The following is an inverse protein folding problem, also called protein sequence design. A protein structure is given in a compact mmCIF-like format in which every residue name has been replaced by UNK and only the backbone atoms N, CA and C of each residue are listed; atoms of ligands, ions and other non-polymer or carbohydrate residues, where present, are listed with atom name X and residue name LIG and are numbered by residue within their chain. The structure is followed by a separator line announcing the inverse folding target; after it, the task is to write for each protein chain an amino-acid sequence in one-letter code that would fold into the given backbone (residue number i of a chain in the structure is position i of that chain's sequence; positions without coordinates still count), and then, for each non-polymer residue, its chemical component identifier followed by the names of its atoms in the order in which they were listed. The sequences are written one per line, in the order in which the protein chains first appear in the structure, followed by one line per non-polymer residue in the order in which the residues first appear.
data_IF_839686182936
#
_entry.id   IF_839686182936
#
_cell.length_a   1.000
_cell.length_b   1.000
_cell.length_c   1.000
_cell.angle_alpha   90.00
_cell.angle_beta   90.00
_cell.angle_gamma   90.00
#
_symmetry.space_group_name_H-M   'P 1'
#
loop_
_entity.id
_entity.type
_entity.pdbx_description
1 polymer ?
#
# COMPACT_ATOMS: atom_id res chain seq x y z
N UNK A 1 -19.95 3.96 0.53
CA UNK A 1 -19.19 5.02 1.44
C UNK A 1 -19.14 3.97 3.15
N UNK A 2 -20.12 4.00 3.42
CA UNK A 2 -20.76 3.51 4.70
C UNK A 2 -19.77 1.55 4.86
N UNK A 3 -19.95 1.21 3.72
CA UNK A 3 -18.65 -0.41 3.68
C UNK A 3 -17.46 -0.05 3.54
N UNK A 4 -16.51 0.35 2.75
CA UNK A 4 -15.17 1.03 3.24
C UNK A 4 -15.01 1.45 4.93
N UNK A 5 -15.81 2.28 5.44
CA UNK A 5 -15.45 2.84 6.46
C UNK A 5 -15.59 1.92 7.88
N UNK A 6 -16.69 0.67 7.67
CA UNK A 6 -16.74 -0.40 8.51
C UNK A 6 -15.10 -1.53 8.22
N UNK A 7 -15.57 -1.99 6.81
CA UNK A 7 -14.14 -2.04 6.48
C UNK A 7 -12.45 -1.65 7.00
N UNK A 8 -12.69 -0.47 7.49
CA UNK A 8 -11.18 0.33 7.80
C UNK A 8 -11.10 -0.20 9.30
N UNK A 9 -12.12 -0.25 10.07
CA UNK A 9 -12.76 -0.41 11.91
C UNK A 9 -12.49 -1.90 11.94
N UNK A 10 -12.81 -2.70 10.77
CA UNK A 10 -12.31 -4.32 11.09
C UNK A 10 -11.05 -4.21 10.86
N UNK A 11 -10.83 -3.58 10.30
CA UNK A 11 -9.02 -4.01 9.25
C UNK A 11 -7.90 -4.76 10.42
N UNK A 12 -7.52 -6.08 10.40
CA UNK A 12 -6.30 -6.44 11.12
C UNK A 12 -4.96 -6.55 10.60
N UNK A 13 -4.08 -5.39 11.35
CA UNK A 13 -2.89 -4.90 10.45
C UNK A 13 -2.21 -5.36 11.45
N UNK A 14 -2.18 -5.00 12.81
CA UNK A 14 -1.47 -4.92 14.08
C UNK A 14 -0.32 -6.67 14.05
N UNK A 15 -0.70 -7.73 13.48
CA UNK A 15 -0.14 -8.51 13.90
C UNK A 15 1.40 -8.12 13.27
N UNK A 16 1.55 -7.41 12.11
CA UNK A 16 2.61 -7.62 11.33
C UNK A 16 3.10 -5.54 11.29
N UNK A 17 2.37 -5.26 10.98
CA UNK A 17 2.36 -3.64 11.52
C UNK A 17 2.15 -3.00 12.48
N UNK A 18 3.57 -1.98 12.64
CA UNK A 18 3.15 -1.20 14.30
C UNK A 18 2.95 0.18 14.14
N UNK A 19 2.24 0.21 15.22
CA UNK A 19 1.36 1.77 15.02
C UNK A 19 2.62 2.97 14.82
N UNK A 20 2.91 3.59 14.27
CA UNK A 20 4.22 4.25 13.79
C UNK A 20 3.54 5.17 14.54
N UNK A 21 4.43 6.11 14.77
CA UNK A 21 4.70 7.33 15.36
C UNK A 21 4.34 8.69 14.46
N UNK A 22 3.42 9.68 15.26
CA UNK A 22 3.71 10.95 14.25
C UNK A 22 4.57 11.89 15.22
N UNK A 23 5.35 12.75 14.20
CA UNK A 23 6.24 13.23 14.59
C UNK A 23 6.47 14.65 13.73
N UNK A 24 6.30 15.72 15.01
CA UNK A 24 6.92 16.94 14.36
C UNK A 24 8.02 17.10 13.71
N UNK A 25 7.82 18.00 12.50
CA UNK A 25 8.81 18.35 11.70
C UNK A 25 9.89 18.98 12.00
N UNK A 26 10.34 19.67 13.01
CA UNK A 26 11.11 20.93 13.38
C UNK A 26 11.07 22.07 12.71
N UNK A 27 12.63 21.16 11.68
CA UNK A 27 12.76 22.55 10.41
C UNK A 27 12.29 22.67 9.55
N UNK A 28 11.21 22.08 8.92
CA UNK A 28 10.22 22.10 7.98
C UNK A 28 8.76 22.93 8.52
N UNK A 29 9.02 22.89 10.01
CA UNK A 29 7.57 23.13 10.57
C UNK A 29 7.98 25.31 10.77
N UNK A 30 9.11 25.25 11.09
CA UNK A 30 9.66 26.52 11.09
C UNK A 30 10.32 27.34 9.88
N UNK A 31 10.78 26.58 8.80
CA UNK A 31 11.08 26.85 7.23
C UNK A 31 9.27 27.53 6.73
N UNK A 32 8.38 26.92 7.23
CA UNK A 32 6.70 27.34 6.70
C UNK A 32 6.03 27.90 7.39
N UNK A 33 6.69 28.92 8.66
CA UNK A 33 5.75 28.89 10.05
C UNK A 33 4.47 28.84 10.16
N UNK A 34 4.55 27.41 10.09
CA UNK A 34 3.16 26.04 10.29
C UNK A 34 3.39 24.72 11.36
N UNK A 35 2.41 24.35 11.96
CA UNK A 35 2.87 22.98 12.84
C UNK A 35 2.77 21.85 11.36
N UNK A 36 4.40 20.93 10.93
CA UNK A 36 3.95 19.88 9.91
C UNK A 36 4.23 18.77 10.79
N UNK A 37 3.77 17.81 10.60
CA UNK A 37 3.90 16.54 11.30
C UNK A 37 3.99 15.28 10.22
N UNK A 38 4.96 14.05 10.76
CA UNK A 38 5.17 13.28 9.51
C UNK A 38 4.66 12.30 10.20
N UNK A 39 3.48 11.05 9.88
CA UNK A 39 3.55 9.72 9.90
C UNK A 39 4.57 8.90 9.69
N UNK A 40 5.19 8.42 10.50
CA UNK A 40 6.56 7.73 9.96
C UNK A 40 6.12 5.72 9.70
N UNK A 41 5.41 5.58 8.30
CA UNK A 41 5.38 4.48 7.99
C UNK A 41 6.85 3.95 7.41
N UNK A 42 7.76 4.66 7.13
CA UNK A 42 9.27 4.31 6.98
C UNK A 42 9.93 3.54 8.09
N UNK A 43 9.45 3.89 9.33
CA UNK A 43 9.75 3.08 10.62
C UNK A 43 9.11 1.64 10.82
N UNK A 44 8.49 1.27 9.97
CA UNK A 44 7.47 -0.58 9.60
C UNK A 44 8.64 -1.40 9.13
N UNK A 45 8.51 -2.36 9.67
CA UNK A 45 9.45 -3.61 8.85
C UNK A 45 9.98 -3.99 8.01
N UNK A 46 9.15 -3.35 7.00
CA UNK A 46 8.89 -3.26 5.60
C UNK A 46 9.36 -1.57 5.05
N UNK A 47 9.67 -0.65 5.72
CA UNK A 47 9.90 0.74 5.50
C UNK A 47 9.02 1.27 4.95
N UNK A 48 7.12 1.07 4.88
CA UNK A 48 6.31 1.39 4.52
C UNK A 48 5.31 0.80 4.54
N UNK A 49 4.01 1.58 4.51
CA UNK A 49 2.97 1.33 4.69
C UNK A 49 2.11 0.33 4.11
N UNK A 50 2.99 -0.31 3.06
CA UNK A 50 2.55 -1.55 1.83
C UNK A 50 2.07 -2.95 2.68
N UNK A 51 2.59 -3.11 4.16
CA UNK A 51 2.67 -3.94 4.74
C UNK A 51 1.21 -4.11 5.35
N UNK A 52 0.44 -3.47 5.45
CA UNK A 52 -0.98 -2.93 6.39
C UNK A 52 -2.35 -3.33 5.40
N UNK A 53 -2.38 -3.11 4.27
CA UNK A 53 -2.90 -3.52 2.82
C UNK A 53 -2.81 -5.11 2.65
N UNK A 54 -1.70 -5.52 2.59
CA UNK A 54 -1.00 -6.66 2.39
C UNK A 54 -1.97 -7.61 3.37
N UNK A 55 -0.98 -7.22 4.49
CA UNK A 55 -1.89 -8.66 5.64
C UNK A 55 -2.66 -8.48 6.08
N UNK A 56 -3.58 -7.31 5.51
CA UNK A 56 -5.34 -7.42 6.02
C UNK A 56 -6.00 -7.90 4.49
N UNK A 57 -5.36 -8.02 3.60
CA UNK A 57 -6.03 -8.65 2.79
C UNK A 57 -5.80 -10.19 2.71
N UNK A 58 -4.79 -10.74 3.02
CA UNK A 58 -3.97 -11.99 3.23
C UNK A 58 -4.90 -12.39 4.54
N UNK A 59 -4.70 -12.00 5.37
CA UNK A 59 -5.30 -12.30 6.58
C UNK A 59 -6.93 -12.91 6.60
N UNK A 60 -7.76 -12.53 5.40
CA UNK A 60 -8.90 -12.66 4.86
C UNK A 60 -8.92 -13.65 4.33
N UNK A 61 -7.78 -14.44 3.53
CA UNK A 61 -8.30 -15.63 2.67
C UNK A 61 -8.49 -16.91 3.85
N UNK A 62 -8.82 -17.64 3.06
CA UNK A 62 -9.41 -19.24 3.35
C UNK A 62 -8.26 -19.79 3.80
N UNK A 63 -8.41 -20.90 4.58
CA UNK A 63 -6.98 -21.73 4.38
C UNK A 63 -6.61 -22.38 3.42
N UNK A 64 -7.61 -22.70 2.80
CA UNK A 64 -7.32 -23.07 1.15
C UNK A 64 -6.26 -22.63 0.07
N UNK A 65 -6.80 -20.91 0.15
CA UNK A 65 -6.45 -20.35 -0.39
C UNK A 65 -4.69 -20.30 0.14
N UNK A 66 -4.32 -19.74 1.66
CA UNK A 66 -3.49 -19.73 1.89
C UNK A 66 -2.08 -20.71 2.04
N UNK A 67 -3.29 -22.34 1.41
CA UNK A 67 -2.54 -23.42 1.30
C UNK A 67 -1.99 -23.61 0.11
N UNK A 68 -2.18 -22.68 -0.82
CA UNK A 68 -2.27 -22.60 -2.92
C UNK A 68 -0.87 -21.94 -2.50
N UNK A 69 -1.38 -20.60 -1.57
CA UNK A 69 -0.24 -19.37 -1.64
C UNK A 69 -1.24 -18.23 -2.34
N UNK A 70 -0.06 -16.92 -2.58
CA UNK A 70 -0.27 -16.04 -3.10
C UNK A 70 0.50 -15.77 -4.50
N UNK A 71 0.76 -14.50 -5.14
CA UNK A 71 0.94 -13.71 -6.01
C UNK A 71 1.22 -12.61 -6.00
N UNK A 72 2.03 -12.31 -6.92
CA UNK A 72 1.99 -10.39 -6.81
C UNK A 72 2.91 -9.94 -7.87
N UNK A 73 2.75 -8.54 -8.44
CA UNK A 73 3.55 -8.20 -9.15
C UNK A 73 4.11 -7.17 -8.78
N UNK A 74 5.76 -6.96 -8.25
CA UNK A 74 6.14 -6.01 -7.52
C UNK A 74 7.42 -5.54 -7.22
N UNK A 75 8.54 -5.05 -7.75
CA UNK A 75 10.10 -4.80 -7.78
C UNK A 75 10.09 -3.88 -6.34
N UNK A 76 9.32 -3.36 -5.38
CA UNK A 76 9.44 -2.45 -4.23
C UNK A 76 8.63 -2.72 -3.37
N UNK A 77 8.02 -1.76 -2.32
CA UNK A 77 7.51 -1.78 -0.80
C UNK A 77 6.24 -2.87 -1.34
N UNK A 78 5.43 -3.03 -1.99
CA UNK A 78 4.38 -4.20 -1.89
C UNK A 78 4.70 -5.39 -1.90
N UNK A 79 6.22 -5.96 -2.95
CA UNK A 79 6.76 -7.48 -3.06
C UNK A 79 7.12 -7.23 -1.61
N UNK A 80 7.58 -6.59 -0.59
CA UNK A 80 7.96 -7.02 1.11
C UNK A 80 6.73 -6.67 1.59
N UNK A 81 5.84 -6.09 1.42
CA UNK A 81 4.54 -6.21 2.09
C UNK A 81 3.96 -7.83 2.21
N UNK A 82 3.50 -8.29 0.83
CA UNK A 82 2.87 -9.54 0.75
C UNK A 82 4.29 -10.48 0.91
N UNK A 83 5.23 -10.21 1.33
CA UNK A 83 6.70 -11.51 1.23
C UNK A 83 6.29 -11.25 2.91
N UNK A 84 6.28 -10.50 4.05
CA UNK A 84 6.44 -10.52 5.41
C UNK A 84 5.00 -10.80 5.20
N UNK A 85 3.88 -10.76 4.96
CA UNK A 85 2.00 -11.41 5.28
C UNK A 85 2.40 -12.56 5.45
N UNK A 86 2.83 -13.27 3.78
CA UNK A 86 3.22 -14.57 3.89
C UNK A 86 4.23 -15.24 4.81
N UNK A 87 4.68 -14.62 5.20
CA UNK A 87 5.93 -15.74 6.18
C UNK A 87 5.46 -15.70 7.55
N UNK A 88 4.53 -14.72 7.82
CA UNK A 88 3.42 -14.33 9.21
C UNK A 88 2.21 -15.47 8.87
N UNK A 89 2.28 -15.44 7.96
CA UNK A 89 0.57 -16.37 7.56
C UNK A 89 0.93 -17.85 7.15
N UNK A 90 2.25 -18.27 6.91
CA UNK A 90 2.68 -19.82 7.16
C UNK A 90 2.41 -19.84 5.64
N UNK A 91 2.30 -18.61 4.71
CA UNK A 91 1.72 -19.02 3.22
C UNK A 91 3.18 -18.85 2.76
N UNK A 92 3.21 -19.36 1.17
CA UNK A 92 3.61 -19.47 0.20
C UNK A 92 3.32 -18.03 -0.57
N UNK A 93 4.95 -16.93 -0.54
CA UNK A 93 4.34 -15.73 -2.03
C UNK A 93 5.02 -16.19 -2.74
N UNK A 94 4.55 -15.94 -4.26
CA UNK A 94 5.66 -15.80 -5.38
C UNK A 94 5.36 -14.33 -5.86
N UNK A 95 6.79 -13.62 -5.87
CA UNK A 95 6.58 -12.51 -6.36
C UNK A 95 7.32 -12.11 -8.22
N UNK A 96 6.59 -11.89 -8.70
CA UNK A 96 7.64 -11.43 -10.27
C UNK A 96 7.61 -10.02 -10.01
N UNK A 97 9.18 -9.59 -10.69
CA UNK A 97 9.53 -8.60 -10.56
C UNK A 97 10.00 -8.25 -12.07
N UNK A 98 10.33 -7.45 -12.79
CA UNK A 98 11.18 -7.11 -14.06
C UNK A 98 12.72 -8.05 -13.93
N UNK A 99 13.35 -8.02 -15.08
CA UNK A 99 14.94 -8.61 -14.88
C UNK A 99 15.52 -7.14 -14.54
N UNK A 100 15.39 -6.08 -14.71
CA UNK A 100 15.99 -4.90 -14.43
C UNK A 100 15.78 -4.99 -13.39
N UNK A 101 15.27 -5.28 -12.55
CA UNK A 101 15.42 -4.88 -10.98
C UNK A 101 16.18 -5.39 -9.88
N UNK A 102 16.78 -4.38 -9.73
CA UNK A 102 18.12 -4.20 -8.60
C UNK A 102 18.88 -4.78 -7.60
N UNK A 103 19.14 -6.25 -7.68
CA UNK A 103 19.64 -7.15 -6.94
C UNK A 103 19.43 -6.97 -5.18
N UNK A 104 19.45 -5.70 -4.58
CA UNK A 104 18.90 -5.49 -3.39
C UNK A 104 17.75 -5.93 -3.34
N UNK A 105 17.11 -5.13 -4.22
CA UNK A 105 15.64 -5.33 -3.75
C UNK A 105 14.61 -6.82 -4.17
N UNK A 106 15.63 -7.60 -4.83
CA UNK A 106 15.00 -9.15 -5.42
C UNK A 106 15.89 -9.90 -3.85
N UNK A 107 16.90 -9.59 -3.24
CA UNK A 107 17.62 -10.13 -2.00
C UNK A 107 16.94 -9.52 -0.69
N UNK A 108 16.11 -8.48 -0.25
CA UNK A 108 15.10 -8.26 0.42
C UNK A 108 13.76 -8.87 0.48
N UNK A 109 13.26 -9.46 -0.81
CA UNK A 109 12.14 -10.23 -0.85
C UNK A 109 12.14 -11.87 -0.65
N UNK A 110 13.51 -12.13 -1.56
CA UNK A 110 14.07 -13.42 -0.68
C UNK A 110 14.40 -13.81 0.60
N UNK A 111 14.87 -13.14 1.14
CA UNK A 111 15.32 -13.00 3.04
C UNK A 111 14.46 -13.22 3.51
N UNK A 112 13.10 -12.81 3.38
CA UNK A 112 11.16 -12.83 3.73
C UNK A 112 10.74 -14.47 2.90
N UNK A 113 12.03 -15.31 2.38
CA UNK A 113 11.29 -16.48 1.83
C UNK A 113 10.35 -16.83 1.45
N UNK A 114 10.11 -15.64 0.24
CA UNK A 114 9.08 -15.16 -0.76
C UNK A 114 10.12 -15.79 -2.22
N UNK A 115 9.36 -16.76 -3.02
CA UNK A 115 9.75 -17.14 -4.18
C UNK A 115 9.97 -15.80 -5.31
N UNK A 116 10.97 -15.43 -5.65
CA UNK A 116 10.66 -14.42 -6.74
C UNK A 116 11.23 -15.33 -8.00
N UNK A 117 10.60 -14.51 -8.74
CA UNK A 117 10.01 -14.74 -10.77
C UNK A 117 10.68 -13.59 -11.37
N UNK A 118 12.00 -13.34 -12.15
CA UNK A 118 11.91 -12.28 -12.90
C UNK A 118 11.65 -12.47 -14.37
N UNK A 119 10.70 -11.32 -14.77
CA UNK A 119 9.99 -12.18 -15.76
C UNK A 119 9.62 -10.52 -16.22
N UNK A 120 10.20 -10.53 -18.20
CA UNK A 120 9.35 -8.99 -18.38
C UNK A 120 10.79 -8.16 -18.19
N UNK A 121 10.52 -7.03 -19.01
CA UNK A 121 11.38 -5.49 -19.22
C UNK A 121 10.81 -4.17 -18.22
N UNK A 122 9.31 -4.35 -17.78
CA UNK A 122 8.39 -3.74 -16.70
C UNK A 122 7.70 -4.24 -16.42
N UNK A 123 6.67 -3.14 -15.98
CA UNK A 123 5.93 -3.70 -14.31
C UNK A 123 4.54 -4.18 -15.67
N UNK A 124 4.46 -3.59 -16.80
CA UNK A 124 2.98 -4.10 -17.52
C UNK A 124 2.95 -5.38 -17.95
N UNK A 125 4.28 -6.18 -18.65
CA UNK A 125 4.56 -7.36 -18.89
C UNK A 125 4.42 -8.60 -17.48
N UNK A 126 5.50 -8.06 -16.59
CA UNK A 126 5.96 -8.26 -15.54
C UNK A 126 4.47 -8.64 -15.12
N UNK A 127 3.40 -7.87 -14.89
CA UNK A 127 1.71 -8.03 -14.22
C UNK A 127 1.00 -9.20 -15.08
N UNK A 128 1.07 -8.56 -16.53
CA UNK A 128 0.35 -9.66 -16.94
C UNK A 128 0.62 -11.29 -17.05
N UNK A 129 1.96 -11.34 -17.00
CA UNK A 129 2.73 -13.08 -16.44
C UNK A 129 1.92 -13.39 -14.59
N UNK A 130 2.08 -12.46 -14.08
CA UNK A 130 1.50 -12.51 -12.82
C UNK A 130 0.11 -13.02 -12.62
N UNK A 131 -0.58 -12.41 -13.41
CA UNK A 131 -2.13 -12.72 -13.72
C UNK A 131 -1.94 -14.29 -14.38
N UNK A 132 -1.67 -14.07 -15.18
CA UNK A 132 -1.18 -15.56 -16.21
C UNK A 132 -0.98 -17.31 -15.15
N UNK A 133 0.07 -16.51 -14.33
CA UNK A 133 0.51 -17.93 -13.38
C UNK A 133 -0.43 -17.61 -11.78
N UNK A 134 -0.96 -16.81 -11.86
CA UNK A 134 -2.31 -16.72 -11.04
C UNK A 134 -3.46 -17.51 -11.52
N UNK A 135 -3.67 -17.49 -12.16
CA UNK A 135 -4.92 -18.41 -13.13
C UNK A 135 -4.61 -19.74 -13.32
N UNK A 136 -3.11 -20.42 -14.09
CA UNK A 136 -2.97 -21.22 -14.23
C UNK A 136 -2.57 -21.68 -12.87
N UNK A 137 -2.38 -21.44 -11.76
CA UNK A 137 -1.86 -22.37 -10.82
C UNK A 137 -2.83 -22.26 -9.07
N UNK A 138 -4.20 -21.27 -9.56
CA UNK A 138 -4.62 -21.04 -9.06
C UNK A 138 -4.18 -20.25 -7.68
N UNK A 139 -3.21 -19.77 -7.55
CA UNK A 139 -2.82 -18.41 -6.73
C UNK A 139 -3.55 -17.51 -6.76
N UNK A 140 -3.95 -16.67 -5.32
CA UNK A 140 -4.63 -15.54 -5.06
C UNK A 140 -3.51 -14.71 -5.21
N UNK A 141 -4.48 -13.77 -6.49
CA UNK A 141 -3.47 -12.21 -6.75
C UNK A 141 -3.68 -11.34 -5.55
N UNK A 142 -2.52 -11.15 -5.03
CA UNK A 142 -2.69 -10.09 -4.17
C UNK A 142 -2.09 -8.14 -5.05
N UNK A 143 -3.58 -7.75 -4.94
CA UNK A 143 -3.34 -6.60 -5.93
C UNK A 143 -2.68 -5.32 -5.31
N UNK A 144 -1.87 -4.33 -5.81
CA UNK A 144 -1.07 -3.62 -4.91
C UNK A 144 -1.74 -2.42 -4.58
N UNK A 145 -2.56 -1.92 -4.85
CA UNK A 145 -3.61 -0.58 -4.31
C UNK A 145 -5.22 -0.66 -4.72
N UNK A 146 -5.77 -1.59 -5.67
CA UNK A 146 -7.28 -1.10 -6.16
C UNK A 146 -7.93 -3.04 -5.38
N UNK A 147 -8.37 -3.05 -4.32
CA UNK A 147 -8.51 -4.21 -3.88
C UNK A 147 -9.34 -3.56 -2.65
N UNK A 148 -10.19 -3.69 -1.76
CA UNK A 148 -10.93 -3.14 -0.86
C UNK A 148 -10.52 -3.68 -0.04
N UNK A 149 -9.97 -4.99 0.55
CA UNK A 149 -9.45 -5.00 1.47
C UNK A 149 -7.96 -4.71 1.83
N UNK A 150 -7.14 -4.37 0.58
CA UNK A 150 -6.03 -3.68 0.33
C UNK A 150 -6.20 -2.48 1.00
N UNK A 151 -7.29 -1.41 0.36
CA UNK A 151 -7.41 -0.06 0.81
C UNK A 151 -7.81 0.22 2.18
N UNK A 152 -8.38 -0.71 2.58
CA UNK A 152 -9.03 -0.53 4.02
C UNK A 152 -7.95 -0.37 5.02
N UNK A 153 -6.55 -1.74 4.89
CA UNK A 153 -5.64 -1.79 5.29
C UNK A 153 -5.03 -0.91 5.40
N UNK A 154 -5.03 0.19 4.46
CA UNK A 154 -4.07 1.69 4.10
C UNK A 154 -5.08 2.59 5.01
N UNK A 155 -6.36 2.31 5.45
CA UNK A 155 -6.80 2.82 5.78
C UNK A 155 -7.03 3.14 7.23
N UNK A 156 -6.26 2.25 8.17
CA UNK A 156 -6.07 2.67 9.70
C UNK A 156 -4.98 3.17 9.77
N UNK A 157 -4.08 4.01 9.11
CA UNK A 157 -3.24 4.60 9.18
C UNK A 157 -4.19 6.10 9.47
N UNK A 158 -5.33 6.31 9.15
CA UNK A 158 -6.38 7.80 9.36
C UNK A 158 -6.48 7.01 10.76
N UNK A 159 -7.15 5.87 11.62
CA UNK A 159 -7.34 5.89 12.77
C UNK A 159 -6.54 5.91 13.59
N UNK A 160 -4.96 5.94 13.64
CA UNK A 160 -3.89 6.34 14.38
C UNK A 160 -3.45 7.68 14.14
N UNK A 161 -3.60 8.72 13.00
CA UNK A 161 -3.98 9.79 12.73
C UNK A 161 -5.10 10.85 13.83
N UNK A 162 -6.07 10.02 14.15
CA UNK A 162 -7.17 10.65 14.85
C UNK A 162 -6.94 10.42 16.52
N UNK A 163 -6.24 8.92 16.55
CA UNK A 163 -5.67 8.77 18.15
C UNK A 163 -4.49 10.11 18.21
N UNK A 164 -3.64 9.99 17.93
CA UNK A 164 -2.18 10.71 17.88
C UNK A 164 -2.12 12.46 18.02
N UNK A 165 -3.22 13.11 16.79
CA UNK A 165 -3.31 14.24 17.19
C UNK A 165 -4.87 14.77 17.89
N UNK A 166 -4.00 16.00 19.01
CA UNK A 166 -5.14 16.69 19.80
C UNK A 166 -5.92 17.22 19.23
N UNK A 167 -5.50 17.96 18.17
CA UNK A 167 -6.51 18.85 17.52
C UNK A 167 -6.55 18.31 15.99
N UNK A 168 -7.84 18.40 14.83
CA UNK A 168 -7.62 18.51 13.89
C UNK A 168 -6.97 19.00 12.58
N UNK A 169 -6.18 18.35 12.02
CA UNK A 169 -5.67 19.52 10.76
C UNK A 169 -5.67 20.05 10.00
N UNK A 170 -5.55 20.69 9.50
CA UNK A 170 -5.57 21.80 8.57
C UNK A 170 -6.19 20.73 6.96
N UNK A 171 -5.13 20.15 6.93
CA UNK A 171 -4.33 19.73 5.29
C UNK A 171 -3.66 18.11 6.02
N UNK A 172 -4.64 17.12 5.18
CA UNK A 172 -2.98 16.08 4.99
C UNK A 172 -2.71 15.62 3.90
N UNK A 173 -1.34 15.48 3.19
CA UNK A 173 -0.81 15.34 2.51
C UNK A 173 -0.31 13.58 2.40
N UNK A 174 -0.94 13.09 1.42
CA UNK A 174 -0.92 11.83 0.61
C UNK A 174 0.10 11.37 -0.41
N UNK A 175 0.83 10.61 -0.64
CA UNK A 175 1.71 10.32 -1.82
C UNK A 175 0.84 9.65 -2.64
N UNK A 176 0.37 9.61 -3.91
CA UNK A 176 -0.10 9.26 -4.87
C UNK A 176 0.40 8.26 -5.81
N UNK A 177 0.23 6.96 -6.07
CA UNK A 177 0.68 5.99 -7.33
C UNK A 177 -0.83 5.58 -7.73
N UNK A 178 -1.23 4.23 -6.97
CA UNK A 178 -2.49 3.41 -7.78
C UNK A 178 -3.54 4.06 -6.76
N UNK A 179 -3.44 4.98 -5.66
CA UNK A 179 -4.49 5.42 -5.23
C UNK A 179 -4.93 4.62 -4.06
N UNK A 180 -4.51 3.32 -3.45
CA UNK A 180 -4.96 3.02 -2.30
C UNK A 180 -4.46 3.60 -1.17
N UNK A 181 -3.80 4.09 -1.27
CA UNK A 181 -3.83 4.64 0.55
C UNK A 181 -4.21 6.33 0.34
N UNK A 182 -4.66 7.08 -0.41
CA UNK A 182 -5.01 8.28 -0.37
C UNK A 182 -7.00 8.11 0.12
N UNK A 183 -7.27 6.66 -0.90
CA UNK A 183 -8.56 6.30 -0.94
C UNK A 183 -8.82 5.88 0.91
N UNK A 184 -8.28 5.11 1.20
CA UNK A 184 -8.49 4.55 2.73
C UNK A 184 -8.36 5.50 3.53
N UNK A 185 -7.45 6.60 3.57
CA UNK A 185 -7.17 7.38 4.68
C UNK A 185 -8.27 8.59 4.15
N UNK A 186 -8.79 8.83 2.99
CA UNK A 186 -9.87 9.75 2.96
C UNK A 186 -11.33 9.39 3.03
N UNK A 187 -11.69 7.94 3.05
CA UNK A 187 -12.70 7.53 3.39
C UNK A 187 -12.90 7.63 5.07
N UNK A 188 -12.29 7.08 5.43
CA UNK A 188 -12.14 7.53 7.24
C UNK A 188 -12.13 9.06 7.34
N UNK A 189 -11.04 9.78 6.96
CA UNK A 189 -10.96 11.24 7.44
C UNK A 189 -12.47 11.67 7.24
N UNK A 190 -12.49 11.32 5.73
CA UNK A 190 -13.86 12.61 5.47
C UNK A 190 -15.31 12.01 6.05
N UNK A 191 -15.76 11.28 6.70
CA UNK A 191 -16.17 10.64 7.79
C UNK A 191 -16.19 11.33 8.96
N UNK A 192 -15.17 11.70 9.41
CA UNK A 192 -14.78 11.93 10.77
C UNK A 192 -14.54 13.13 10.77
N UNK A 193 -14.31 13.91 10.03
CA UNK A 193 -13.37 15.20 10.00
C UNK A 193 -13.85 16.02 8.54
N UNK A 194 -15.06 16.02 7.76
CA UNK A 194 -15.35 16.47 6.39
C UNK A 194 -14.88 17.72 5.79
N UNK A 195 -14.43 18.50 6.67
CA UNK A 195 -13.43 19.89 6.26
C UNK A 195 -11.91 19.58 6.23
N UNK A 196 -11.46 18.75 6.59
CA UNK A 196 -10.18 18.35 6.55
C UNK A 196 -9.81 17.97 5.24
N UNK A 197 -8.55 19.29 4.46
CA UNK A 197 -8.14 18.80 2.91
C UNK A 197 -7.82 17.78 2.89
N UNK A 198 -7.65 16.74 2.16
CA UNK A 198 -6.62 15.88 1.33
C UNK A 198 -6.43 15.99 0.55
N UNK A 199 -4.93 16.32 0.06
CA UNK A 199 -4.29 16.48 -0.74
C UNK A 199 -3.25 15.29 -1.02
N UNK A 200 -3.81 15.15 -2.92
CA UNK A 200 -2.54 13.80 -3.14
C UNK A 200 -1.70 15.08 -3.61
N UNK A 201 -0.44 13.94 -3.75
CA UNK A 201 1.28 14.48 -4.26
C UNK A 201 1.51 13.36 -4.82
N UNK A 202 1.84 13.90 -6.09
CA UNK A 202 2.46 13.21 -7.47
C UNK A 202 3.67 14.09 -7.74
N UNK A 203 4.45 13.09 -7.87
CA UNK A 203 5.60 13.60 -9.21
C UNK A 203 5.20 14.40 -10.02
N UNK A 204 5.88 15.39 -11.02
CA UNK A 204 5.30 16.27 -12.17
C UNK A 204 5.44 15.07 -13.42
N UNK A 205 5.98 14.23 -13.15
CA UNK A 205 6.89 13.52 -14.56
C UNK A 205 5.87 12.22 -14.69
N UNK A 206 5.25 12.10 -12.96
CA UNK A 206 4.37 10.94 -12.73
C UNK A 206 3.21 10.83 -12.57
N UNK A 207 2.30 11.92 -13.09
CA UNK A 207 1.00 12.71 -12.60
C UNK A 207 -0.13 12.30 -13.49
N UNK A 208 -0.36 10.59 -13.19
CA UNK A 208 -1.40 9.85 -13.83
C UNK A 208 -2.79 9.67 -12.99
N UNK A 209 -2.63 10.04 -11.88
CA UNK A 209 -3.87 10.50 -10.69
C UNK A 209 -4.46 11.88 -11.48
N UNK A 210 -3.61 12.35 -11.21
CA UNK A 210 -4.26 13.96 -11.64
C UNK A 210 -4.76 14.10 -12.85
N UNK A 211 -3.80 13.49 -13.99
CA UNK A 211 -4.50 13.39 -15.42
C UNK A 211 -5.70 12.76 -15.56
N UNK A 212 -5.51 11.32 -14.54
CA UNK A 212 -6.72 10.57 -14.58
C UNK A 212 -8.24 11.20 -14.08
N UNK A 213 -8.16 12.47 -12.98
CA UNK A 213 -8.79 12.89 -12.61
C UNK A 213 -9.59 14.24 -13.14
N UNK A 214 -8.72 14.88 -14.15
CA UNK A 214 -8.94 16.07 -14.88
C UNK A 214 -9.65 15.51 -16.36
N UNK A 215 -9.40 14.44 -17.10
CA UNK A 215 -9.76 14.14 -18.07
C UNK A 215 -10.79 12.63 -18.08
N UNK A 216 -11.16 12.82 -16.76
CA UNK A 216 -11.92 11.47 -16.42
C UNK A 216 -11.25 10.38 -16.92
N UNK A 217 -10.64 9.62 -17.03
CA UNK A 217 -9.96 8.82 -17.64
C UNK A 217 -9.95 7.84 -16.59
N UNK A 218 -9.92 6.92 -16.62
CA UNK A 218 -9.99 5.85 -14.71
C UNK A 218 -9.28 5.05 -15.33
N UNK A 219 -8.12 4.72 -16.76
CA UNK A 219 -7.21 4.04 -16.86
C UNK A 219 -5.83 4.53 -16.71
N UNK A 220 -4.89 4.44 -15.97
CA UNK A 220 -3.60 4.85 -16.30
C UNK A 220 -2.76 4.24 -15.79
N UNK A 221 -1.32 4.11 -16.59
CA UNK A 221 -0.29 3.18 -16.10
C UNK A 221 0.15 3.65 -14.99
N UNK A 222 0.57 2.93 -13.97
CA UNK A 222 1.48 2.98 -12.71
C UNK A 222 2.92 3.92 -13.10
N UNK A 223 2.92 5.44 -12.54
CA UNK A 223 4.05 6.37 -13.03
C UNK A 223 5.56 5.90 -12.92
N UNK A 224 5.43 4.49 -11.87
CA UNK A 224 6.62 3.94 -12.04
C UNK A 224 7.12 3.02 -12.53
N UNK A 225 6.35 2.53 -13.96
CA UNK A 225 6.73 1.46 -14.93
C UNK A 225 7.55 2.21 -15.97
#
# INVERSE_FOLDING_TARGET
MNDYFEKILQAEVYEVAKKTPLEKAHNLSNTLNNEVFLKREDLQDVFSFKIRGAYNKMSKLTNSQLAQGVITSSAGNHAQGVALSALKLNCQATILMPITTPLVKVNAVKNLKAKVILFGDNYDETYKEAIRISQERNLCFIHPFDDPDVIAGQGTIAIELQEQLKEKPYAIYIAVGGGGLISGISLYIKKIWPEVKIIGVEPEDADAMTKSLDCLLYTSPSPRD
#
